data_IF_723839303725
#
_entry.id   IF_723839303725
#
_cell.length_a   1.000
_cell.length_b   1.000
_cell.length_c   1.000
_cell.angle_alpha   90.00
_cell.angle_beta   90.00
_cell.angle_gamma   90.00
#
_symmetry.space_group_name_H-M   'P 1'
#
loop_
_entity.id
_entity.type
_entity.pdbx_description
1 polymer ?
#
# COMPACT_ATOMS: atom_id res chain seq x y z
N UNK A 1 -1.68 -0.47 18.09
CA UNK A 1 -2.45 -0.48 16.77
C UNK A 1 -1.58 -1.19 15.36
N UNK A 2 -0.16 -1.60 15.65
CA UNK A 2 0.62 -2.66 14.98
C UNK A 2 -0.44 -4.40 15.12
N UNK A 3 -1.04 -4.74 15.64
CA UNK A 3 -1.90 -5.40 15.76
C UNK A 3 -2.76 -5.81 15.08
N UNK A 4 -3.82 -4.45 14.91
CA UNK A 4 -5.00 -4.42 14.13
C UNK A 4 -4.13 -4.42 12.33
N UNK A 5 -3.27 -3.65 12.09
CA UNK A 5 -2.64 -3.76 11.04
C UNK A 5 -2.40 -5.19 10.76
N UNK A 6 -1.65 -5.93 11.58
CA UNK A 6 -1.53 -7.59 10.98
C UNK A 6 -2.17 -8.25 10.81
N UNK A 7 -3.37 -7.84 11.49
CA UNK A 7 -4.94 -8.84 11.42
C UNK A 7 -5.08 -8.39 10.00
N UNK A 8 -5.46 -6.81 9.92
CA UNK A 8 -6.15 -6.40 8.71
C UNK A 8 -4.89 -7.13 7.96
N UNK A 9 -4.01 -7.15 7.26
CA UNK A 9 -2.84 -7.75 6.37
C UNK A 9 -3.09 -9.35 5.99
N UNK A 10 -3.76 -9.92 7.06
CA UNK A 10 -3.64 -11.53 7.45
C UNK A 10 -5.22 -11.50 6.76
N UNK A 11 -6.23 -10.85 6.91
CA UNK A 11 -7.51 -10.96 6.28
C UNK A 11 -7.59 -10.72 4.80
N UNK A 12 -6.66 -9.52 4.25
CA UNK A 12 -6.45 -9.23 3.15
C UNK A 12 -5.91 -10.04 2.01
N UNK A 13 -4.71 -11.01 2.70
CA UNK A 13 -4.03 -12.34 2.18
C UNK A 13 -5.18 -13.50 2.05
N UNK A 14 -5.79 -13.61 3.16
CA UNK A 14 -6.51 -14.35 2.73
C UNK A 14 -7.98 -14.44 2.37
N UNK A 15 -8.57 -13.06 1.81
CA UNK A 15 -9.35 -13.29 0.60
C UNK A 15 -8.77 -12.78 -0.89
N UNK A 16 -6.94 -12.39 -0.78
CA UNK A 16 -6.25 -12.65 -2.22
C UNK A 16 -6.74 -13.92 -2.33
N UNK A 17 -6.26 -15.13 -1.91
CA UNK A 17 -5.94 -16.22 -2.12
C UNK A 17 -7.91 -16.60 -2.62
N UNK A 18 -8.45 -16.37 -1.96
CA UNK A 18 -10.05 -16.53 -2.47
C UNK A 18 -10.38 -15.93 -3.65
N UNK A 19 -9.22 -14.82 -4.14
CA UNK A 19 -9.27 -14.58 -5.35
C UNK A 19 -8.90 -15.52 -6.67
N UNK A 20 -7.90 -15.84 -6.28
CA UNK A 20 -6.84 -17.01 -6.98
C UNK A 20 -7.29 -18.18 -7.21
N UNK A 21 -7.99 -18.28 -6.19
CA UNK A 21 -9.04 -19.90 -6.00
C UNK A 21 -9.94 -19.87 -7.11
N UNK A 22 -11.18 -18.84 -6.67
CA UNK A 22 -11.70 -18.74 -7.54
C UNK A 22 -11.87 -18.03 -9.08
N UNK A 23 -10.61 -17.40 -9.29
CA UNK A 23 -10.04 -17.22 -10.84
C UNK A 23 -9.40 -18.78 -11.22
N UNK A 24 -8.92 -19.52 -10.90
CA UNK A 24 -8.12 -20.73 -11.18
C UNK A 24 -10.23 -21.81 -11.49
N UNK A 25 -11.01 -21.95 -11.19
CA UNK A 25 -12.18 -22.23 -11.17
C UNK A 25 -12.82 -21.34 -12.26
N UNK A 26 -12.85 -20.07 -12.61
CA UNK A 26 -13.29 -19.97 -13.50
C UNK A 26 -12.75 -20.15 -15.36
N UNK A 27 -11.40 -20.10 -14.95
CA UNK A 27 -10.19 -20.34 -16.09
C UNK A 27 -10.47 -22.01 -16.18
N UNK A 28 -10.57 -22.70 -15.34
CA UNK A 28 -10.93 -23.84 -15.85
C UNK A 28 -12.15 -24.60 -16.31
N UNK A 29 -13.29 -23.56 -15.95
CA UNK A 29 -14.76 -23.30 -16.76
C UNK A 29 -14.58 -22.91 -18.06
N UNK A 30 -13.93 -21.89 -18.30
CA UNK A 30 -14.39 -21.76 -19.91
C UNK A 30 -13.09 -22.34 -20.36
N UNK A 31 -12.30 -23.10 -20.02
CA UNK A 31 -11.04 -23.87 -21.00
C UNK A 31 -12.16 -25.24 -21.25
N UNK A 32 -12.83 -25.75 -20.26
CA UNK A 32 -14.06 -26.64 -20.44
C UNK A 32 -15.23 -26.77 -21.70
N UNK A 33 -15.44 -25.00 -21.48
CA UNK A 33 -16.40 -24.50 -22.61
C UNK A 33 -15.84 -24.48 -24.13
N UNK A 34 -14.57 -24.27 -23.64
CA UNK A 34 -13.68 -24.16 -25.46
C UNK A 34 -13.27 -25.45 -25.63
N UNK A 35 -13.26 -26.39 -24.90
CA UNK A 35 -12.87 -27.70 -25.67
C UNK A 35 -13.98 -28.72 -25.72
N UNK A 36 -15.12 -27.88 -25.66
CA UNK A 36 -16.61 -28.80 -26.16
C UNK A 36 -16.60 -29.14 -27.58
N UNK A 37 -16.59 -30.48 -27.76
CA UNK A 37 -16.27 -30.84 -28.75
C UNK A 37 -17.86 -31.66 -29.94
N UNK A 38 -17.80 -31.32 -30.70
CA UNK A 38 -19.27 -31.94 -31.81
C UNK A 38 -18.87 -33.38 -32.39
N UNK A 39 -20.51 -34.09 -31.77
CA UNK A 39 -19.49 -35.56 -32.37
C UNK A 39 -20.50 -35.34 -33.69
N UNK A 40 -19.51 -35.99 -34.63
CA UNK A 40 -19.89 -36.14 -35.78
C UNK A 40 -20.66 -37.85 -36.04
N UNK A 41 -21.64 -37.85 -36.52
CA UNK A 41 -22.32 -39.37 -36.59
C UNK A 41 -22.47 -39.37 -38.16
N UNK A 42 -21.80 -41.02 -38.51
CA UNK A 42 -22.07 -41.36 -39.84
C UNK A 42 -22.99 -42.65 -39.77
N UNK A 43 -23.61 -43.30 -41.00
CA UNK A 43 -24.12 -44.09 -41.18
C UNK A 43 -23.59 -44.98 -42.32
N UNK A 44 -23.03 -46.05 -42.83
CA UNK A 44 -22.46 -46.76 -43.55
C UNK A 44 -23.74 -47.74 -43.99
N UNK A 45 -24.94 -47.51 -43.68
CA UNK A 45 -26.21 -47.69 -44.81
C UNK A 45 -27.10 -46.98 -44.94
N UNK A 46 -27.50 -47.13 -46.16
CA UNK A 46 -28.46 -45.81 -46.81
C UNK A 46 -29.90 -45.85 -46.21
N UNK A 47 -30.22 -47.28 -46.20
CA UNK A 47 -31.55 -47.30 -45.96
C UNK A 47 -31.96 -46.19 -44.87
N UNK A 48 -33.47 -46.34 -45.11
CA UNK A 48 -34.72 -45.53 -44.63
C UNK A 48 -34.46 -45.73 -43.27
N UNK A 49 -34.46 -46.83 -43.19
CA UNK A 49 -34.23 -47.04 -40.99
C UNK A 49 -33.04 -46.67 -40.54
N UNK A 50 -31.84 -46.67 -41.20
CA UNK A 50 -30.96 -45.99 -40.60
C UNK A 50 -30.62 -44.97 -40.76
N UNK A 51 -31.32 -44.34 -41.59
CA UNK A 51 -31.09 -43.05 -41.81
C UNK A 51 -31.92 -42.20 -40.56
N UNK A 52 -33.28 -42.45 -40.40
CA UNK A 52 -33.91 -42.31 -39.57
C UNK A 52 -33.67 -42.40 -37.97
N UNK A 53 -32.90 -43.27 -37.58
CA UNK A 53 -32.10 -43.67 -36.62
C UNK A 53 -31.22 -42.91 -36.27
N UNK A 54 -30.26 -42.53 -37.17
CA UNK A 54 -29.26 -41.58 -37.33
C UNK A 54 -29.85 -40.17 -36.91
N UNK A 55 -30.91 -39.85 -37.62
CA UNK A 55 -31.56 -38.34 -37.45
C UNK A 55 -31.91 -38.58 -35.98
N UNK A 56 -32.51 -39.13 -35.39
CA UNK A 56 -32.79 -39.76 -33.74
C UNK A 56 -31.56 -39.36 -33.00
N UNK A 57 -30.83 -40.35 -33.31
CA UNK A 57 -29.20 -39.92 -32.11
C UNK A 57 -29.13 -38.77 -32.83
N UNK A 58 -28.70 -37.54 -33.78
CA UNK A 58 -28.27 -36.75 -34.15
C UNK A 58 -29.32 -35.40 -33.10
N UNK A 59 -30.38 -35.71 -33.08
CA UNK A 59 -31.32 -34.76 -32.70
C UNK A 59 -30.90 -34.79 -31.16
N UNK A 60 -30.70 -36.12 -30.29
CA UNK A 60 -30.60 -36.57 -29.25
C UNK A 60 -29.04 -35.95 -28.42
N UNK A 61 -28.47 -36.00 -29.30
CA UNK A 61 -26.75 -35.60 -28.64
C UNK A 61 -27.34 -34.21 -28.90
N UNK A 62 -27.48 -33.19 -30.21
CA UNK A 62 -27.86 -31.87 -29.86
C UNK A 62 -28.81 -31.19 -29.07
N UNK A 63 -29.26 -31.92 -28.61
CA UNK A 63 -30.28 -31.01 -27.60
C UNK A 63 -29.07 -31.48 -26.18
N UNK A 64 -28.24 -32.63 -26.07
CA UNK A 64 -27.67 -32.81 -24.86
C UNK A 64 -26.24 -31.66 -24.83
N UNK A 65 -25.60 -31.63 -25.81
CA UNK A 65 -24.57 -30.61 -26.03
C UNK A 65 -25.55 -29.10 -25.64
N UNK A 66 -26.49 -28.60 -26.61
CA UNK A 66 -27.04 -27.50 -26.15
C UNK A 66 -27.30 -27.99 -24.22
N UNK A 67 -28.10 -28.54 -24.11
CA UNK A 67 -28.18 -27.95 -22.34
C UNK A 67 -26.79 -27.83 -21.50
N UNK A 68 -25.95 -28.78 -21.79
CA UNK A 68 -24.12 -29.01 -21.55
C UNK A 68 -23.51 -27.77 -21.41
N UNK A 69 -24.06 -27.11 -22.67
CA UNK A 69 -22.87 -25.39 -22.77
C UNK A 69 -24.28 -24.79 -21.80
N UNK A 70 -25.15 -24.93 -21.90
CA UNK A 70 -25.65 -24.01 -21.37
C UNK A 70 -25.51 -23.72 -19.41
N UNK A 71 -25.54 -25.22 -19.57
CA UNK A 71 -25.22 -24.99 -17.84
C UNK A 71 -23.34 -24.50 -18.14
N UNK A 72 -23.06 -25.27 -18.31
CA UNK A 72 -21.38 -24.11 -18.78
C UNK A 72 -21.36 -22.89 -18.14
N UNK A 73 -22.32 -22.09 -19.37
CA UNK A 73 -22.57 -20.33 -19.38
C UNK A 73 -23.08 -20.42 -18.21
N UNK A 74 -23.83 -21.24 -17.21
CA UNK A 74 -24.52 -20.55 -16.33
C UNK A 74 -23.47 -20.27 -15.25
N UNK A 75 -22.64 -21.86 -15.14
CA UNK A 75 -21.53 -21.66 -13.96
C UNK A 75 -20.64 -20.48 -14.47
N UNK A 76 -19.94 -20.27 -15.82
CA UNK A 76 -19.05 -19.15 -15.95
C UNK A 76 -19.50 -17.72 -15.41
N UNK A 77 -20.98 -17.73 -15.48
CA UNK A 77 -21.55 -16.05 -15.28
C UNK A 77 -21.79 -16.23 -13.70
N UNK A 78 -21.88 -17.36 -12.80
CA UNK A 78 -21.95 -17.53 -11.25
C UNK A 78 -20.30 -17.29 -10.45
N UNK A 79 -19.46 -17.96 -11.31
CA UNK A 79 -18.03 -18.01 -10.93
C UNK A 79 -18.05 -16.71 -11.15
N UNK A 80 -18.12 -15.90 -12.19
CA UNK A 80 -17.57 -14.78 -12.75
C UNK A 80 -18.42 -13.71 -11.93
N UNK A 81 -19.15 -13.56 -11.54
CA UNK A 81 -19.97 -12.65 -10.31
C UNK A 81 -19.43 -12.90 -8.83
N UNK A 82 -19.19 -14.33 -8.55
CA UNK A 82 -18.49 -14.35 -7.13
C UNK A 82 -17.17 -13.77 -7.51
N UNK A 83 -16.52 -13.78 -8.20
CA UNK A 83 -15.16 -13.36 -8.66
C UNK A 83 -15.19 -11.82 -8.08
N UNK A 84 -16.01 -11.04 -8.98
CA UNK A 84 -16.10 -8.81 -9.09
C UNK A 84 -16.74 -8.91 -7.51
N UNK A 85 -17.50 -10.30 -6.50
CA UNK A 85 -17.32 -9.59 -5.44
C UNK A 85 -16.54 -9.99 -4.61
N UNK A 86 -15.92 -10.78 -4.52
CA UNK A 86 -14.80 -11.12 -3.59
C UNK A 86 -13.41 -10.29 -3.74
N UNK A 87 -13.80 -9.37 -5.27
CA UNK A 87 -12.54 -8.51 -5.64
C UNK A 87 -13.12 -7.19 -4.60
N UNK A 88 -14.34 -6.68 -4.88
CA UNK A 88 -14.59 -5.45 -4.26
C UNK A 88 -14.27 -5.59 -2.73
N UNK A 89 -14.56 -7.01 -1.91
CA UNK A 89 -13.83 -7.23 -0.64
C UNK A 89 -12.87 -6.90 -0.20
N UNK A 90 -11.59 -7.32 -1.23
CA UNK A 90 -10.23 -7.06 -1.01
C UNK A 90 -9.67 -5.50 -1.54
N UNK A 91 -10.54 -5.14 -2.35
CA UNK A 91 -10.31 -3.57 -2.75
C UNK A 91 -10.93 -2.79 -1.08
N UNK A 92 -11.95 -3.07 -0.43
CA UNK A 92 -12.48 -2.51 0.66
C UNK A 92 -11.08 -2.71 2.02
N UNK A 93 -10.56 -3.61 2.02
CA UNK A 93 -10.09 -4.28 2.63
C UNK A 93 -8.23 -3.55 2.38
N UNK A 94 -8.18 -3.07 1.38
CA UNK A 94 -6.46 -2.44 1.16
C UNK A 94 -7.03 -0.82 1.48
N UNK A 95 -8.65 -0.31 1.21
CA UNK A 95 -8.30 0.95 1.69
C UNK A 95 -8.34 0.78 3.42
N UNK A 96 -8.68 -0.04 4.08
CA UNK A 96 -8.66 0.02 5.22
C UNK A 96 -7.55 -0.30 6.00
N UNK A 97 -6.57 -0.79 5.31
CA UNK A 97 -5.11 -0.84 5.51
C UNK A 97 -4.03 0.18 5.18
N UNK A 98 -4.64 0.96 4.27
CA UNK A 98 -4.06 2.46 3.94
C UNK A 98 -4.42 3.38 4.85
N UNK A 99 -5.61 3.37 5.42
CA UNK A 99 -6.46 4.01 6.66
C UNK A 99 -5.50 4.01 7.79
N UNK A 100 -5.24 2.92 8.43
CA UNK A 100 -4.64 2.68 9.57
C UNK A 100 -3.17 2.93 9.26
N UNK A 101 -2.24 2.61 8.20
CA UNK A 101 -0.57 3.06 7.80
C UNK A 101 -0.82 4.36 8.30
N UNK A 102 -1.93 5.49 7.36
CA UNK A 102 -1.62 6.61 7.38
C UNK A 102 -1.85 7.20 9.00
N UNK A 103 -2.55 6.61 9.41
CA UNK A 103 -3.08 7.03 10.78
C UNK A 103 -1.43 6.81 11.84
N UNK A 104 -0.92 6.01 11.47
CA UNK A 104 0.35 5.22 12.52
C UNK A 104 1.22 6.28 12.08
N UNK A 105 1.36 6.48 10.76
CA UNK A 105 2.89 7.69 10.28
C UNK A 105 2.33 8.88 10.60
N UNK A 106 1.27 8.98 10.49
CA UNK A 106 0.77 10.52 11.20
C UNK A 106 0.98 10.97 12.81
N UNK A 107 0.86 10.10 13.61
CA UNK A 107 1.44 9.72 15.08
C UNK A 107 2.76 9.87 14.95
N UNK A 108 3.57 9.14 14.13
CA UNK A 108 5.30 8.80 14.13
C UNK A 108 5.60 10.28 13.79
N UNK A 109 5.04 10.96 12.96
CA UNK A 109 5.11 12.22 12.05
C UNK A 109 5.33 13.27 13.28
N UNK A 110 4.19 13.68 14.02
CA UNK A 110 3.91 14.19 14.92
C UNK A 110 4.97 14.03 16.00
N UNK A 111 5.07 12.69 16.23
CA UNK A 111 6.29 12.50 17.43
C UNK A 111 7.55 13.00 17.11
N UNK A 112 7.70 13.10 16.32
CA UNK A 112 9.26 13.36 15.21
C UNK A 112 9.30 14.56 15.39
N UNK A 113 8.27 15.84 15.00
CA UNK A 113 8.41 16.78 14.59
C UNK A 113 8.53 17.18 16.59
N UNK A 114 7.59 16.67 17.85
CA UNK A 114 8.22 17.33 18.91
C UNK A 114 9.34 16.85 19.06
N UNK A 115 10.03 15.75 18.89
CA UNK A 115 11.31 15.11 19.34
C UNK A 115 12.46 16.49 18.73
N UNK A 116 12.18 16.86 16.77
CA UNK A 116 13.36 17.38 16.72
C UNK A 116 13.29 18.73 17.32
N UNK A 117 12.22 19.52 17.64
CA UNK A 117 11.80 21.20 18.02
C UNK A 117 12.57 21.11 19.45
N UNK A 118 12.20 19.78 20.52
CA UNK A 118 12.93 19.75 21.96
C UNK A 118 14.40 19.75 21.45
N UNK A 119 15.00 19.05 20.39
CA UNK A 119 16.87 19.02 20.13
C UNK A 119 16.95 20.25 19.73
N UNK A 120 16.66 20.90 18.98
CA UNK A 120 16.61 22.66 17.97
C UNK A 120 16.72 23.07 19.62
N UNK A 121 15.54 23.30 20.77
CA UNK A 121 16.08 24.06 21.78
C UNK A 121 17.12 24.01 22.44
N UNK A 122 17.47 22.87 23.09
CA UNK A 122 18.22 22.08 23.82
C UNK A 122 19.70 22.65 23.10
N UNK A 123 19.75 22.54 21.60
CA UNK A 123 21.09 23.07 21.34
C UNK A 123 21.28 24.48 21.22
N UNK A 124 19.84 24.95 20.83
CA UNK A 124 20.19 26.53 21.51
C UNK A 124 20.38 27.26 22.36
N UNK A 125 20.08 26.41 23.82
CA UNK A 125 20.53 26.74 24.84
C UNK A 125 21.85 26.65 25.00
N UNK A 126 22.51 25.34 24.54
CA UNK A 126 24.13 25.00 24.63
C UNK A 126 24.75 26.27 23.56
N UNK A 127 24.23 26.28 22.46
CA UNK A 127 25.21 27.57 21.78
C UNK A 127 25.10 28.74 22.50
N UNK A 128 24.08 29.17 23.41
CA UNK A 128 24.13 30.48 23.90
C UNK A 128 24.77 30.39 25.14
N UNK A 129 25.14 29.01 25.85
CA UNK A 129 25.90 29.10 26.92
C UNK A 129 27.43 29.07 26.80
N UNK A 130 27.95 28.08 25.30
CA UNK A 130 28.89 28.53 24.78
C UNK A 130 29.50 30.03 24.50
N UNK A 131 28.42 30.43 23.99
CA UNK A 131 29.01 31.79 23.28
C UNK A 131 29.28 32.72 24.72
N UNK A 132 28.08 32.94 25.87
CA UNK A 132 28.71 33.47 27.08
C UNK A 132 29.86 32.67 27.41
N UNK A 133 30.60 31.72 27.59
CA UNK A 133 31.84 31.23 28.04
C UNK A 133 32.70 31.42 27.20
N UNK A 134 32.66 31.86 25.91
CA UNK A 134 33.46 32.10 25.20
C UNK A 134 33.75 34.18 25.58
N UNK A 135 32.61 34.76 25.76
CA UNK A 135 32.59 36.02 26.24
C UNK A 135 33.31 36.27 27.56
N UNK A 136 32.61 35.34 28.45
CA UNK A 136 33.74 35.82 29.61
C UNK A 136 35.00 35.29 29.87
N UNK A 137 35.66 34.92 28.89
CA UNK A 137 37.03 34.03 28.51
C UNK A 137 37.92 35.55 29.17
N UNK A 138 38.52 35.77 30.62
CA UNK A 138 39.20 36.69 30.49
C UNK A 138 41.14 35.82 30.77
N UNK A 139 41.80 36.66 29.63
CA UNK A 139 43.34 36.14 29.80
C UNK A 139 44.06 36.64 31.47
N UNK A 140 44.62 35.58 31.73
CA UNK A 140 45.31 35.96 33.23
C UNK A 140 46.55 36.88 33.25
N UNK A 141 46.99 37.13 32.00
CA UNK A 141 47.78 37.84 32.00
C UNK A 141 47.77 38.91 30.75
N UNK A 142 47.83 39.78 30.12
CA UNK A 142 48.30 40.73 29.13
C UNK A 142 49.54 40.52 28.25
N UNK A 143 50.32 39.71 29.12
CA UNK A 143 51.78 39.20 28.57
C UNK A 143 51.76 37.88 27.61
N UNK A 144 50.22 36.88 27.78
CA UNK A 144 50.43 35.88 26.94
C UNK A 144 49.74 36.30 25.11
N UNK A 145 49.10 37.44 25.37
CA UNK A 145 48.21 37.54 24.15
C UNK A 145 48.55 39.09 23.60
N UNK A 146 49.03 39.89 22.70
CA UNK A 146 49.28 41.27 22.31
C UNK A 146 47.75 42.16 21.99
N UNK A 147 46.65 41.04 21.46
CA UNK A 147 45.95 41.41 21.23
C UNK A 147 44.91 40.06 21.53
N UNK A 148 43.29 40.33 22.40
CA UNK A 148 42.85 39.12 22.78
C UNK A 148 42.31 38.17 21.82
N UNK A 149 42.35 37.41 21.86
CA UNK A 149 42.29 35.89 21.07
C UNK A 149 40.23 36.15 20.84
N UNK A 150 40.14 35.95 19.49
CA UNK A 150 38.29 35.71 19.06
C UNK A 150 38.86 34.16 18.76
N UNK A 151 38.11 33.97 20.42
CA UNK A 151 37.60 32.97 20.77
C UNK A 151 36.63 31.93 19.99
N UNK A 152 35.62 32.66 19.45
CA UNK A 152 34.22 32.05 18.92
C UNK A 152 34.23 32.57 17.34
N UNK A 153 33.75 32.44 16.44
CA UNK A 153 33.09 33.12 15.12
C UNK A 153 32.14 32.40 14.78
N UNK A 154 30.69 32.53 14.93
CA UNK A 154 29.22 31.73 15.03
C UNK A 154 28.98 32.20 12.93
N UNK A 155 29.22 31.15 12.63
CA UNK A 155 29.19 31.39 11.31
C UNK A 155 27.31 30.85 10.81
N UNK A 156 27.12 30.19 11.21
CA UNK A 156 25.35 29.87 11.74
C UNK A 156 25.13 30.56 12.85
N UNK A 157 23.83 31.22 12.32
CA UNK A 157 23.16 31.86 13.24
C UNK A 157 21.52 31.28 13.16
N UNK A 158 21.26 30.59 12.52
CA UNK A 158 19.88 29.68 12.88
C UNK A 158 19.85 28.08 13.13
N UNK A 159 19.21 27.88 13.65
CA UNK A 159 18.82 25.97 13.76
C UNK A 159 17.59 25.45 13.50
N UNK A 160 17.78 24.42 12.86
CA UNK A 160 16.45 23.35 12.05
C UNK A 160 15.44 23.52 13.17
N UNK A 161 14.39 23.86 12.33
CA UNK A 161 13.33 23.92 13.46
C UNK A 161 12.18 23.22 12.09
N UNK A 162 10.93 22.90 12.98
CA UNK A 162 9.89 22.28 12.37
C UNK A 162 8.53 22.79 12.62
N UNK A 163 8.00 23.74 11.30
CA UNK A 163 6.43 24.87 11.51
C UNK A 163 6.05 23.85 11.45
N UNK A 164 4.74 23.58 12.53
CA UNK A 164 3.55 22.25 11.58
C UNK A 164 2.50 23.87 11.36
N UNK A 165 2.13 23.20 9.43
CA UNK A 165 1.01 24.30 9.30
C UNK A 165 -0.34 23.40 9.12
N UNK A 166 -1.27 23.76 8.35
CA UNK A 166 -2.72 22.96 8.33
C UNK A 166 -2.68 21.83 7.74
N UNK A 167 -1.38 21.46 6.62
CA UNK A 167 -1.36 20.02 6.02
C UNK A 167 -0.29 19.85 5.75
N UNK A 168 1.08 20.38 6.30
CA UNK A 168 2.53 19.48 6.09
C UNK A 168 3.04 20.36 7.50
N UNK A 169 4.02 19.82 7.34
CA UNK A 169 5.32 20.03 8.16
C UNK A 169 6.34 20.58 7.39
N UNK A 170 6.93 21.36 7.80
CA UNK A 170 7.94 22.31 6.98
C UNK A 170 9.28 23.01 7.74
N UNK A 171 10.38 21.94 6.94
CA UNK A 171 11.37 22.67 8.00
C UNK A 171 12.15 24.23 7.65
N UNK A 172 12.49 24.91 8.60
CA UNK A 172 12.49 26.14 8.86
C UNK A 172 14.28 26.45 9.15
N UNK A 173 14.74 27.28 9.07
CA UNK A 173 16.10 27.53 10.28
C UNK A 173 15.11 29.41 11.29
N UNK A 174 15.02 28.44 12.43
CA UNK A 174 14.72 29.92 13.21
C UNK A 174 15.86 30.54 13.82
N UNK A 175 16.25 31.42 13.90
CA UNK A 175 17.02 32.39 14.30
C UNK A 175 17.56 32.19 15.55
N UNK A 176 18.24 32.03 16.24
CA UNK A 176 19.44 32.33 17.64
C UNK A 176 19.11 33.49 18.14
N UNK A 177 18.52 33.85 18.66
CA UNK A 177 18.56 35.26 19.40
C UNK A 177 19.96 35.47 20.31
N UNK A 178 20.97 35.72 20.22
CA UNK A 178 21.92 35.56 21.18
C UNK A 178 22.45 37.13 22.28
N UNK A 179 21.20 37.98 22.20
CA UNK A 179 20.61 39.03 23.32
C UNK A 179 19.75 38.74 24.12
N UNK A 180 19.42 37.63 24.60
CA UNK A 180 18.21 37.36 25.49
C UNK A 180 19.38 37.52 26.88
N UNK A 181 18.96 38.35 27.42
CA UNK A 181 19.50 38.62 28.28
C UNK A 181 18.47 37.82 30.15
#
# INVERSE_FOLDING_TARGET
MSQILQDLQTEWQTIQDQVDAVKSEYNALRNKRSNHHVTVLFSSDSSLESLAMLQQQAEAEANRWSFDLQQLDQEIQATRIKLRQIRAKLAVKQAQIYRAQAQQNWIQLKQHHERINQLATTLEAEILAFSKTAENFQPLSEEWLPKPPQLLELEMTNIPYIKAEEKKFKLVGKPINFNLE
#
